data_IF_027869700686
#
_entry.id   IF_027869700686
#
_cell.length_a   1.000
_cell.length_b   1.000
_cell.length_c   1.000
_cell.angle_alpha   90.00
_cell.angle_beta   90.00
_cell.angle_gamma   90.00
#
_symmetry.space_group_name_H-M   'P 1'
#
loop_
_entity.id
_entity.type
_entity.pdbx_description
1 polymer ?
#
# COMPACT_ATOMS: atom_id res chain seq x y z
N UNK A 1 -4.14 -11.41 -6.58
CA UNK A 1 -4.54 -11.31 -5.18
C UNK A 1 -3.87 -11.17 -4.16
N UNK A 2 -2.55 -10.81 -3.88
CA UNK A 2 -1.53 -10.78 -2.88
C UNK A 2 -1.90 -9.99 -1.82
N UNK A 3 -1.54 -10.24 -0.52
CA UNK A 3 -1.25 -9.95 0.80
C UNK A 3 0.33 -9.66 1.04
N UNK A 4 0.42 -8.09 1.07
CA UNK A 4 1.75 -7.54 1.49
C UNK A 4 1.93 -6.92 2.45
N UNK A 5 2.83 -7.23 3.47
CA UNK A 5 3.41 -6.47 4.39
C UNK A 5 4.55 -5.50 4.72
N UNK A 6 4.61 -4.60 4.73
CA UNK A 6 6.00 -4.67 5.35
C UNK A 6 6.47 -4.74 6.58
N UNK A 7 7.50 -3.29 7.12
CA UNK A 7 7.98 -3.63 8.32
C UNK A 7 8.25 -2.38 9.10
N UNK A 8 8.56 -2.28 10.03
CA UNK A 8 8.49 -0.53 11.30
C UNK A 8 9.64 -0.06 10.40
N UNK A 9 10.30 -0.08 9.11
CA UNK A 9 10.98 0.72 8.69
C UNK A 9 10.30 1.66 7.67
N UNK A 10 10.62 2.37 6.77
CA UNK A 10 10.74 2.83 5.32
C UNK A 10 10.99 2.14 4.28
N UNK A 11 9.56 1.48 3.71
CA UNK A 11 9.20 0.29 2.53
C UNK A 11 9.22 1.06 1.41
N UNK A 12 9.63 0.29 0.25
CA UNK A 12 9.03 0.42 -0.70
C UNK A 12 8.44 -0.87 -1.81
N UNK A 13 7.23 -0.74 -1.46
CA UNK A 13 6.17 -1.62 -1.86
C UNK A 13 5.61 -1.40 -3.10
N UNK A 14 5.70 -2.43 -3.69
CA UNK A 14 4.58 -2.82 -5.39
C UNK A 14 4.40 -3.89 -5.22
N UNK A 15 2.71 -3.44 -5.44
CA UNK A 15 1.70 -5.17 -5.22
C UNK A 15 1.76 -5.06 -6.75
N UNK A 16 0.53 -6.06 -7.34
CA UNK A 16 0.12 -6.53 -8.38
C UNK A 16 -0.64 -6.05 -9.30
N UNK A 17 -1.26 -6.79 -10.79
CA UNK A 17 -2.51 -5.65 -11.39
C UNK A 17 -3.57 -6.95 -10.87
N UNK A 18 -3.58 -7.50 -9.60
CA UNK A 18 -4.76 -8.20 -9.30
C UNK A 18 -5.27 -6.81 -7.97
N UNK A 19 -6.49 -7.20 -7.34
CA UNK A 19 -7.07 -6.42 -5.87
C UNK A 19 -5.80 -7.32 -5.19
N UNK A 20 -4.77 -6.38 -4.39
CA UNK A 20 -4.45 -6.46 -3.25
C UNK A 20 -4.86 -6.15 -2.03
N UNK A 21 -4.28 -6.72 -0.66
CA UNK A 21 -3.72 -5.90 0.34
C UNK A 21 -2.77 -5.19 0.54
N UNK A 22 -2.45 -4.25 0.74
CA UNK A 22 -1.15 -4.24 1.65
C UNK A 22 -1.31 -3.28 3.05
N UNK A 23 -0.07 -3.21 3.42
CA UNK A 23 0.29 -2.35 4.80
C UNK A 23 1.50 -2.36 5.15
N UNK A 24 2.03 -0.90 5.30
CA UNK A 24 2.92 -0.26 5.15
C UNK A 24 3.83 -0.23 6.46
N UNK A 25 2.77 -0.11 7.53
CA UNK A 25 3.05 -0.32 9.16
C UNK A 25 3.81 0.62 9.93
N UNK A 26 5.18 0.83 10.39
CA UNK A 26 5.66 2.14 11.03
C UNK A 26 6.71 2.29 10.00
N UNK A 27 6.51 3.84 9.79
CA UNK A 27 7.87 4.11 8.46
C UNK A 27 7.70 5.30 8.16
N UNK A 28 7.96 5.92 6.80
CA UNK A 28 7.92 6.37 5.76
C UNK A 28 7.86 5.32 4.89
N UNK A 29 6.55 5.30 4.42
CA UNK A 29 6.35 4.18 3.41
C UNK A 29 6.54 4.89 1.61
N UNK A 30 6.53 4.05 0.71
CA UNK A 30 6.24 4.51 -0.79
C UNK A 30 5.49 3.36 -1.33
N UNK A 31 4.04 3.23 -1.55
CA UNK A 31 3.34 1.96 -2.12
C UNK A 31 2.97 2.38 -3.14
N UNK A 32 3.04 1.67 -3.81
CA UNK A 32 2.53 1.24 -5.35
C UNK A 32 1.86 0.09 -5.87
N UNK A 33 0.64 0.62 -5.54
CA UNK A 33 -0.67 -1.01 -5.44
C UNK A 33 -0.74 -2.24 -6.73
N UNK A 34 -0.20 -1.02 -7.77
CA UNK A 34 -0.62 -1.78 -8.85
C UNK A 34 -2.04 -1.44 -9.91
N UNK A 35 -2.44 -2.18 -10.53
CA UNK A 35 -4.07 -2.08 -11.21
C UNK A 35 -4.76 -3.15 -9.97
N UNK A 36 -6.42 -2.90 -10.27
CA UNK A 36 -7.22 -3.75 -9.33
C UNK A 36 -7.66 -2.47 -8.50
N UNK A 37 -8.99 -3.36 -7.21
CA UNK A 37 -9.19 -2.54 -6.60
C UNK A 37 -8.59 -2.94 -5.07
N UNK A 38 -8.12 -1.94 -5.05
CA UNK A 38 -7.28 -2.10 -3.85
C UNK A 38 -6.90 -2.16 -2.56
N UNK A 39 -6.94 -2.31 -1.43
CA UNK A 39 -6.63 -1.75 -0.34
C UNK A 39 -5.29 -1.57 0.79
N UNK A 40 -4.65 -0.32 0.45
CA UNK A 40 -3.45 0.45 0.91
C UNK A 40 -3.67 0.80 2.45
N UNK A 41 -2.75 0.19 3.14
CA UNK A 41 -2.88 0.97 4.77
C UNK A 41 -1.33 1.02 5.34
N UNK A 42 -1.13 2.48 4.98
CA UNK A 42 0.02 3.03 5.00
C UNK A 42 0.54 2.51 6.80
N UNK A 43 -0.30 3.54 7.66
CA UNK A 43 0.55 3.14 8.90
C UNK A 43 1.10 4.11 9.48
N UNK A 44 1.74 4.03 10.63
CA UNK A 44 2.40 5.13 11.58
C UNK A 44 3.49 5.97 10.80
N UNK A 45 3.81 7.48 9.65
CA UNK A 45 4.43 7.97 9.23
C UNK A 45 3.98 8.58 8.26
N UNK A 46 4.91 8.61 7.48
CA UNK A 46 4.67 10.07 6.38
C UNK A 46 4.64 9.17 4.90
N UNK A 47 3.64 8.53 4.66
CA UNK A 47 3.17 7.50 3.29
C UNK A 47 3.00 8.39 1.88
N UNK A 48 3.38 7.81 1.05
CA UNK A 48 2.95 7.91 -0.09
C UNK A 48 2.44 6.27 -1.20
N UNK A 49 1.10 6.53 -0.56
CA UNK A 49 0.42 5.68 -0.82
C UNK A 49 -0.47 6.19 -2.87
N UNK A 50 0.09 5.29 -3.75
CA UNK A 50 -0.40 5.52 -5.01
C UNK A 50 -1.49 4.18 -5.57
N UNK A 51 -2.79 4.50 -5.25
CA UNK A 51 -3.55 3.50 -5.15
C UNK A 51 -3.73 2.90 -7.17
N UNK A 52 -3.36 3.65 -8.10
CA UNK A 52 -3.34 4.02 -9.57
C UNK A 52 -4.75 4.35 -10.09
N UNK A 53 -5.05 3.39 -11.19
CA UNK A 53 -6.27 3.31 -11.75
C UNK A 53 -7.40 2.07 -10.67
N UNK A 54 -8.70 2.53 -10.96
CA UNK A 54 -10.06 1.55 -10.85
C UNK A 54 -9.81 1.96 -9.16
N UNK A 55 -10.61 1.12 -8.30
CA UNK A 55 -11.78 1.77 -7.01
C UNK A 55 -11.40 1.30 -5.74
N UNK A 56 -10.38 2.01 -5.42
CA UNK A 56 -9.36 1.69 -4.60
C UNK A 56 -9.88 2.12 -2.84
N UNK A 57 -9.32 1.72 -2.01
CA UNK A 57 -9.44 1.94 -0.40
C UNK A 57 -7.80 2.85 -0.12
N UNK A 58 -7.43 3.86 0.20
CA UNK A 58 -6.28 4.07 0.62
C UNK A 58 -6.67 4.70 2.28
N UNK A 59 -5.83 4.61 3.15
CA UNK A 59 -5.91 4.36 4.34
C UNK A 59 -4.64 5.19 5.12
N UNK A 60 -4.27 6.08 5.36
CA UNK A 60 -3.00 7.00 5.51
C UNK A 60 -2.79 7.55 7.28
N UNK A 61 -3.20 6.40 8.08
CA UNK A 61 -3.55 7.09 9.14
C UNK A 61 -2.03 7.29 10.38
#
# INVERSE_FOLDING_TARGET
MANIVGSNLNDGISGTTDNDTIRGLDGNDTIDSGRGNDLLIGGNGNDLLNGNLDDDTLNRW
#
